data_IF_235179914531
#
_entry.id   IF_235179914531
#
_cell.length_a   1.000
_cell.length_b   1.000
_cell.length_c   1.000
_cell.angle_alpha   90.00
_cell.angle_beta   90.00
_cell.angle_gamma   90.00
#
_symmetry.space_group_name_H-M   'P 1'
#
loop_
_entity.id
_entity.type
_entity.pdbx_description
1 polymer ?
#
# COMPACT_ATOMS: atom_id res chain seq x y z
N UNK A 1 -3.06 -10.11 20.42
CA UNK A 1 -2.24 -9.36 19.62
C UNK A 1 -0.79 -10.14 18.97
N UNK A 2 -0.74 -9.15 18.21
CA UNK A 2 -0.10 -9.47 17.04
C UNK A 2 1.50 -9.45 17.52
N UNK A 3 2.47 -10.17 17.61
CA UNK A 3 3.50 -10.41 17.86
C UNK A 3 4.53 -9.35 16.47
N UNK A 4 4.98 -8.34 16.39
CA UNK A 4 5.85 -7.45 15.44
C UNK A 4 6.99 -7.22 15.98
N UNK A 5 7.75 -8.39 17.17
CA UNK A 5 9.08 -7.81 17.36
C UNK A 5 9.86 -8.74 16.62
N UNK A 6 9.67 -9.10 15.57
CA UNK A 6 10.21 -9.91 14.83
C UNK A 6 10.79 -9.61 13.72
N UNK A 7 9.38 -8.61 13.16
CA UNK A 7 9.62 -8.06 11.83
C UNK A 7 11.03 -6.93 11.38
N UNK A 8 11.58 -7.59 10.42
CA UNK A 8 12.78 -6.90 10.00
C UNK A 8 12.65 -5.31 9.01
N UNK A 9 10.87 -5.33 8.75
CA UNK A 9 10.95 -3.81 8.28
C UNK A 9 10.73 -2.86 9.11
N UNK A 10 10.24 -3.06 10.56
CA UNK A 10 9.65 -2.63 11.66
C UNK A 10 11.39 -1.58 12.38
N UNK A 11 12.01 -2.74 11.54
CA UNK A 11 13.30 -2.33 12.50
C UNK A 11 14.43 -1.54 11.60
N UNK A 12 13.53 -1.31 10.24
CA UNK A 12 14.76 -0.25 8.91
C UNK A 12 14.34 0.86 9.19
N UNK A 13 14.99 2.16 9.79
CA UNK A 13 15.10 3.40 9.79
C UNK A 13 15.10 3.69 8.05
N UNK A 14 14.88 3.65 6.97
CA UNK A 14 14.54 3.78 5.77
C UNK A 14 13.12 3.25 5.01
N UNK A 15 12.86 2.15 5.41
CA UNK A 15 11.55 1.79 5.25
C UNK A 15 10.63 2.71 6.20
N UNK A 16 10.43 3.08 7.00
CA UNK A 16 10.06 3.89 7.83
C UNK A 16 10.06 5.52 7.37
N UNK A 17 10.81 5.87 7.07
CA UNK A 17 11.28 7.27 6.24
C UNK A 17 11.72 8.08 7.28
N UNK A 18 12.69 6.89 8.10
CA UNK A 18 13.46 8.42 9.49
C UNK A 18 15.03 8.85 10.02
N UNK A 19 15.16 9.09 7.99
CA UNK A 19 16.35 9.72 7.83
C UNK A 19 15.79 10.81 7.09
N UNK A 20 16.67 12.10 7.84
CA UNK A 20 16.85 13.68 6.86
C UNK A 20 17.10 13.39 5.67
N UNK A 21 17.51 14.41 5.07
CA UNK A 21 17.81 14.57 3.76
C UNK A 21 19.82 14.02 3.72
N UNK A 22 20.23 15.29 5.27
CA UNK A 22 22.06 15.24 5.21
C UNK A 22 22.43 13.35 5.49
N UNK A 23 21.56 12.52 6.14
CA UNK A 23 21.68 11.60 6.50
C UNK A 23 21.51 10.31 5.36
N UNK A 24 20.47 10.79 4.45
CA UNK A 24 20.51 10.12 3.23
C UNK A 24 21.34 10.84 1.86
N UNK A 25 21.92 11.69 2.24
CA UNK A 25 23.45 11.87 0.93
C UNK A 25 24.65 11.30 1.73
N UNK A 26 24.83 10.82 2.80
CA UNK A 26 26.15 10.30 3.30
C UNK A 26 25.70 9.15 3.02
N UNK A 27 24.73 8.03 2.28
CA UNK A 27 25.04 6.63 1.66
C UNK A 27 24.15 6.88 0.26
N UNK A 28 24.58 7.17 -0.76
CA UNK A 28 23.91 6.89 -1.99
C UNK A 28 23.39 5.94 -1.96
N UNK A 29 23.81 4.44 -1.45
CA UNK A 29 23.72 3.45 -1.98
C UNK A 29 21.89 3.31 -1.27
N UNK A 30 21.99 3.90 -0.36
CA UNK A 30 20.48 3.41 0.00
C UNK A 30 19.47 3.71 -0.79
N UNK A 31 18.36 2.98 -0.24
CA UNK A 31 17.05 2.32 -1.39
C UNK A 31 16.67 3.65 -1.34
N UNK A 32 16.09 4.06 0.12
CA UNK A 32 15.18 5.74 -0.10
C UNK A 32 16.11 6.84 -0.38
N UNK A 33 17.55 7.30 -0.60
CA UNK A 33 17.68 8.02 -1.50
C UNK A 33 18.15 7.51 -2.83
N UNK A 34 17.49 6.13 -3.21
CA UNK A 34 17.50 6.09 -4.44
C UNK A 34 15.84 6.55 -4.82
N UNK A 35 14.47 6.42 -4.07
CA UNK A 35 13.76 6.85 -4.52
C UNK A 35 13.43 8.41 -4.54
N UNK A 36 14.11 9.49 -3.20
CA UNK A 36 14.20 10.57 -3.18
C UNK A 36 14.30 11.71 -4.23
N UNK A 37 16.24 11.00 -4.92
CA UNK A 37 16.54 12.22 -5.40
C UNK A 37 16.00 11.87 -6.76
N UNK A 38 15.28 11.09 -7.07
CA UNK A 38 14.31 11.41 -8.41
C UNK A 38 12.56 12.01 -8.36
N UNK A 39 12.54 12.69 -7.21
CA UNK A 39 11.56 13.49 -7.14
C UNK A 39 12.07 14.95 -7.46
N UNK A 40 11.12 15.76 -7.98
CA UNK A 40 11.29 17.53 -8.18
C UNK A 40 11.63 18.04 -7.25
N UNK A 41 12.58 18.80 -6.75
CA UNK A 41 12.86 19.94 -5.99
C UNK A 41 11.77 20.13 -4.85
N UNK A 42 10.79 20.78 -5.43
CA UNK A 42 9.74 21.09 -4.28
C UNK A 42 8.95 19.82 -3.72
N UNK A 43 8.70 18.53 -4.49
CA UNK A 43 8.45 17.34 -4.06
C UNK A 43 9.33 17.18 -2.54
N UNK A 44 10.28 16.97 -2.78
CA UNK A 44 11.43 16.41 -1.82
C UNK A 44 11.50 17.74 -0.36
N UNK A 45 11.19 19.06 -1.11
CA UNK A 45 10.74 19.83 0.26
C UNK A 45 9.84 19.41 1.03
N UNK A 46 8.66 19.30 0.34
CA UNK A 46 7.44 19.01 0.80
C UNK A 46 7.40 17.25 1.80
N UNK A 47 8.03 16.44 0.90
CA UNK A 47 8.66 15.43 1.81
C UNK A 47 9.32 15.78 2.75
N UNK A 48 11.08 16.39 2.88
CA UNK A 48 11.12 16.81 4.12
C UNK A 48 10.29 17.34 5.28
N UNK A 49 9.57 18.06 4.98
CA UNK A 49 8.44 18.79 5.53
C UNK A 49 7.55 18.12 6.21
N UNK A 50 6.74 16.83 5.62
CA UNK A 50 6.11 15.93 6.07
C UNK A 50 6.96 15.20 7.49
N UNK A 51 8.11 14.86 7.11
CA UNK A 51 8.44 13.57 7.59
C UNK A 51 9.14 14.21 8.54
N UNK A 52 9.71 15.79 8.90
CA UNK A 52 10.42 16.21 10.39
C UNK A 52 10.24 15.82 11.09
N UNK A 53 8.37 15.93 11.62
CA UNK A 53 7.71 16.01 13.03
C UNK A 53 7.81 14.51 12.81
N UNK A 54 7.65 13.35 12.52
CA UNK A 54 7.97 12.00 12.41
C UNK A 54 9.61 11.54 12.81
N UNK A 55 10.67 11.96 12.36
CA UNK A 55 12.26 12.11 12.51
C UNK A 55 12.47 12.60 14.02
N UNK A 56 11.87 13.97 14.29
CA UNK A 56 12.10 14.37 15.67
C UNK A 56 11.04 13.71 17.02
N UNK A 57 10.11 13.48 16.33
CA UNK A 57 9.47 12.08 17.71
C UNK A 57 9.99 10.64 17.96
N UNK A 58 10.74 10.31 16.64
CA UNK A 58 11.70 9.31 16.89
C UNK A 58 12.38 8.96 17.69
N UNK A 59 13.71 10.69 17.67
CA UNK A 59 14.39 10.65 17.79
C UNK A 59 14.86 11.38 19.41
N UNK A 60 13.46 12.04 20.14
CA UNK A 60 13.32 12.14 21.10
C UNK A 60 13.70 11.55 21.83
N UNK A 61 13.26 9.49 21.63
CA UNK A 61 14.21 8.35 22.36
C UNK A 61 12.94 8.04 23.40
N UNK A 62 11.92 8.77 23.48
CA UNK A 62 10.72 8.40 24.92
C UNK A 62 10.24 6.65 24.30
N UNK A 63 10.33 6.23 23.83
CA UNK A 63 9.54 5.10 23.38
C UNK A 63 10.44 4.25 23.26
N UNK A 64 10.10 3.30 23.90
CA UNK A 64 11.08 2.09 24.32
C UNK A 64 9.62 0.39 23.98
N UNK A 65 10.50 -0.45 23.59
CA UNK A 65 9.51 -1.79 23.94
C UNK A 65 8.22 -2.08 22.93
N UNK A 66 7.06 -1.97 23.66
CA UNK A 66 5.82 -2.17 22.86
C UNK A 66 5.31 -1.11 22.33
N UNK A 67 5.38 0.05 23.33
CA UNK A 67 5.39 1.47 22.68
C UNK A 67 5.81 2.03 21.52
N UNK A 68 7.40 1.48 21.46
CA UNK A 68 7.97 2.05 20.05
C UNK A 68 7.23 0.78 18.79
N UNK A 69 7.50 -0.16 19.11
CA UNK A 69 6.74 -1.28 18.30
C UNK A 69 5.39 -0.81 17.71
N UNK A 70 4.42 -0.35 18.54
CA UNK A 70 3.46 0.12 18.23
C UNK A 70 3.28 1.48 17.28
N UNK A 71 4.61 2.16 18.01
CA UNK A 71 4.33 3.84 17.06
C UNK A 71 4.87 3.16 15.90
N UNK A 72 6.05 2.35 15.34
CA UNK A 72 6.56 2.10 14.20
C UNK A 72 5.48 1.82 13.11
N UNK A 73 5.19 0.61 13.94
CA UNK A 73 3.84 0.03 12.99
C UNK A 73 2.59 1.02 12.54
N UNK A 74 1.95 2.35 13.76
CA UNK A 74 1.31 3.20 12.85
C UNK A 74 1.94 3.78 11.57
N UNK A 75 3.12 4.47 11.61
CA UNK A 75 4.08 4.96 10.88
C UNK A 75 3.46 4.24 9.69
N UNK A 76 3.85 2.79 9.35
CA UNK A 76 4.09 2.11 8.32
C UNK A 76 2.28 1.62 7.93
N UNK A 77 1.91 1.77 8.52
CA UNK A 77 -0.01 1.56 8.22
C UNK A 77 -0.58 3.21 7.37
N UNK A 78 0.06 4.18 8.09
CA UNK A 78 -0.33 5.54 7.98
C UNK A 78 0.15 5.61 6.43
N UNK A 79 1.51 5.10 6.28
CA UNK A 79 1.98 5.21 4.74
C UNK A 79 1.68 4.34 3.24
N UNK A 80 1.24 3.32 4.01
CA UNK A 80 0.38 2.24 3.58
C UNK A 80 -0.99 2.78 2.98
N UNK A 81 -1.83 2.98 3.90
CA UNK A 81 -3.30 3.48 3.27
C UNK A 81 -2.91 4.92 2.80
N UNK A 82 -2.01 5.71 2.80
CA UNK A 82 -2.02 6.75 1.68
C UNK A 82 -1.78 6.66 0.45
N UNK A 83 -1.31 5.07 0.37
CA UNK A 83 -1.36 4.52 -0.81
C UNK A 83 -2.39 3.85 -1.74
N UNK A 84 -3.04 3.73 -1.20
CA UNK A 84 -4.39 3.36 -1.19
C UNK A 84 -5.25 4.57 -1.73
N UNK A 85 -5.42 5.44 -0.79
CA UNK A 85 -6.54 6.58 -0.92
C UNK A 85 -6.10 7.36 -2.23
N UNK A 86 -4.65 7.25 -2.95
CA UNK A 86 -4.41 7.78 -3.92
C UNK A 86 -4.66 7.01 -5.06
N UNK A 87 -5.02 5.44 -4.73
CA UNK A 87 -5.49 4.65 -5.81
C UNK A 87 -6.89 5.02 -6.14
N UNK A 88 -7.96 4.78 -5.13
CA UNK A 88 -8.95 5.40 -5.13
C UNK A 88 -9.16 6.67 -5.63
N UNK A 89 -9.11 7.54 -5.61
CA UNK A 89 -8.99 8.93 -5.89
C UNK A 89 -9.26 8.51 -7.43
N UNK A 90 -7.53 8.03 -7.96
CA UNK A 90 -7.71 7.83 -9.12
C UNK A 90 -8.44 7.11 -10.13
N UNK A 91 -8.53 5.88 -9.24
CA UNK A 91 -10.14 4.77 -9.62
C UNK A 91 -11.49 5.76 -10.26
N UNK A 92 -11.78 6.50 -8.55
CA UNK A 92 -12.80 7.83 -9.04
C UNK A 92 -12.69 8.47 -10.10
N UNK A 93 -11.91 9.22 -10.35
CA UNK A 93 -11.07 9.96 -11.35
C UNK A 93 -11.70 9.16 -12.65
N UNK A 94 -11.27 7.96 -13.25
CA UNK A 94 -11.36 7.14 -14.51
C UNK A 94 -12.94 6.87 -14.35
N UNK A 95 -13.23 6.37 -13.33
CA UNK A 95 -15.39 5.86 -13.25
C UNK A 95 -16.24 7.06 -13.32
N UNK A 96 -15.79 8.54 -13.48
CA UNK A 96 -16.32 9.72 -13.67
C UNK A 96 -15.99 10.00 -14.77
N UNK A 97 -14.87 9.71 -15.35
CA UNK A 97 -14.58 9.76 -17.14
C UNK A 97 -15.37 9.19 -17.64
N UNK A 98 -15.68 7.54 -17.63
CA UNK A 98 -16.56 6.92 -18.42
C UNK A 98 -18.19 7.15 -17.83
N UNK A 99 -18.10 7.48 -16.67
CA UNK A 99 -19.53 7.81 -16.82
C UNK A 99 -19.74 9.39 -17.70
N UNK A 100 -19.33 10.67 -17.68
CA UNK A 100 -19.78 11.47 -18.59
C UNK A 100 -18.86 11.25 -20.10
N UNK A 101 -18.57 10.16 -20.67
CA UNK A 101 -18.74 10.26 -22.05
C UNK A 101 -20.03 8.89 -22.05
N UNK A 102 -20.70 8.55 -21.20
CA UNK A 102 -22.02 7.84 -21.14
C UNK A 102 -21.80 6.05 -21.65
N UNK A 103 -20.05 5.86 -21.23
CA UNK A 103 -19.47 4.35 -21.42
C UNK A 103 -19.09 3.71 -20.36
N UNK A 104 -20.16 4.14 -19.08
CA UNK A 104 -19.09 3.54 -17.94
C UNK A 104 -20.35 1.86 -17.88
N UNK A 105 -21.65 1.93 -18.59
CA UNK A 105 -22.48 1.17 -18.33
C UNK A 105 -22.25 -0.08 -19.42
N UNK A 106 -21.25 0.18 -20.41
CA UNK A 106 -20.60 -0.79 -21.53
C UNK A 106 -19.05 -0.91 -21.27
N UNK A 107 -18.41 -0.93 -20.39
CA UNK A 107 -17.46 -1.29 -19.80
C UNK A 107 -17.54 -2.08 -18.87
N UNK A 108 -16.30 -3.17 -19.01
CA UNK A 108 -16.58 -3.91 -17.85
C UNK A 108 -15.14 -3.55 -16.85
N UNK A 109 -15.55 -3.44 -15.87
CA UNK A 109 -14.70 -2.84 -14.45
C UNK A 109 -14.19 -4.24 -13.75
N UNK A 110 -12.82 -4.17 -14.04
CA UNK A 110 -12.33 -5.29 -12.77
C UNK A 110 -11.50 -4.64 -11.87
N UNK A 111 -11.43 -4.82 -10.61
CA UNK A 111 -10.71 -4.29 -9.43
C UNK A 111 -10.34 -5.61 -9.13
N UNK A 112 -9.35 -6.14 -8.91
CA UNK A 112 -8.43 -7.10 -8.20
C UNK A 112 -6.94 -6.95 -7.97
N UNK A 113 -6.21 -8.01 -7.52
CA UNK A 113 -4.56 -7.94 -7.25
C UNK A 113 -3.97 -9.24 -7.97
N UNK A 114 -3.04 -8.92 -8.41
CA UNK A 114 -2.00 -10.29 -8.28
C UNK A 114 -1.79 -11.04 -7.09
N UNK A 115 -1.68 -10.82 -6.26
CA UNK A 115 -1.17 -11.23 -4.64
C UNK A 115 -1.99 -10.57 -3.50
N UNK A 116 -2.20 -10.97 -2.43
CA UNK A 116 -2.83 -10.52 -1.40
C UNK A 116 -1.10 -10.20 -0.49
N UNK A 117 -0.82 -9.47 0.82
CA UNK A 117 -0.03 -8.88 1.57
C UNK A 117 -0.36 -9.21 2.98
N UNK A 118 0.72 -9.44 3.61
CA UNK A 118 0.74 -9.33 5.08
C UNK A 118 0.89 -7.69 5.66
N UNK A 119 -0.06 -7.36 6.75
CA UNK A 119 0.30 -6.30 7.48
C UNK A 119 0.47 -6.46 8.59
N UNK A 120 0.98 -6.99 9.09
CA UNK A 120 1.62 -7.88 10.05
C UNK A 120 0.84 -8.97 11.05
N UNK A 121 -0.14 -9.38 10.16
CA UNK A 121 -0.50 -10.43 10.49
C UNK A 121 0.93 -11.61 10.63
N UNK A 122 0.48 -12.54 11.90
CA UNK A 122 1.97 -13.36 12.03
C UNK A 122 2.94 -12.57 12.53
N UNK A 123 3.30 -11.22 12.79
CA UNK A 123 4.46 -10.74 12.66
C UNK A 123 5.21 -10.58 11.46
N UNK A 124 4.76 -10.38 10.21
CA UNK A 124 4.75 -10.51 8.80
C UNK A 124 4.99 -9.16 7.98
N UNK A 125 5.33 -8.74 7.51
CA UNK A 125 4.93 -7.78 6.18
C UNK A 125 5.04 -8.49 4.97
N UNK A 126 5.02 -7.62 3.36
CA UNK A 126 5.43 -8.60 2.42
C UNK A 126 4.31 -9.51 1.95
N UNK A 127 5.20 -10.53 1.24
CA UNK A 127 4.07 -11.39 0.17
C UNK A 127 4.43 -12.92 -0.46
N UNK A 128 5.69 -13.23 0.67
CA UNK A 128 6.41 -13.93 -0.12
C UNK A 128 6.28 -15.68 0.56
N UNK A 129 5.14 -16.21 1.45
CA UNK A 129 4.33 -17.15 2.25
C UNK A 129 3.02 -17.52 1.67
N UNK A 130 2.83 -18.97 1.37
CA UNK A 130 1.54 -19.79 1.48
C UNK A 130 0.63 -19.42 2.75
N UNK A 131 0.00 -18.09 2.86
CA UNK A 131 -0.46 -18.22 4.32
C UNK A 131 -2.16 -17.22 3.09
N UNK A 132 -3.03 -17.31 3.73
CA UNK A 132 -4.13 -16.91 3.38
C UNK A 132 -4.25 -15.43 2.53
N UNK A 133 -3.79 -14.85 3.46
CA UNK A 133 -3.43 -12.83 3.67
C UNK A 133 -2.35 -13.32 2.02
N UNK A 134 -1.98 -13.52 1.60
CA UNK A 134 -1.01 -13.88 0.54
C UNK A 134 -1.75 -14.32 -0.60
N UNK A 135 -3.01 -15.16 -0.35
CA UNK A 135 -3.00 -15.68 -1.58
C UNK A 135 -4.71 -15.28 -1.78
N UNK A 136 -5.58 -14.99 -0.50
CA UNK A 136 -6.73 -13.95 -0.73
C UNK A 136 -6.54 -12.63 -1.47
N UNK A 137 -6.93 -12.31 -2.48
CA UNK A 137 -7.00 -10.87 -3.29
C UNK A 137 -8.71 -10.53 -3.43
N UNK A 138 -9.03 -9.25 -3.74
CA UNK A 138 -10.14 -9.00 -3.83
C UNK A 138 -10.58 -8.95 -5.15
N UNK A 139 -11.57 -9.65 -5.88
CA UNK A 139 -12.02 -9.79 -7.31
C UNK A 139 -13.69 -8.79 -7.08
N UNK A 140 -13.86 -7.54 -7.99
CA UNK A 140 -14.82 -7.07 -7.62
C UNK A 140 -15.12 -7.11 -8.86
N UNK A 141 -16.08 -7.38 -9.92
CA UNK A 141 -16.16 -7.05 -11.53
C UNK A 141 -17.95 -6.48 -11.74
N UNK A 142 -17.60 -5.26 -12.20
CA UNK A 142 -19.03 -4.53 -12.78
C UNK A 142 -19.40 -4.57 -13.72
N UNK A 143 -20.31 -5.01 -14.64
CA UNK A 143 -20.47 -5.05 -15.89
C UNK A 143 -22.72 -5.40 -15.86
N UNK A 144 -23.27 -4.16 -15.65
CA UNK A 144 -24.71 -4.24 -15.27
C UNK A 144 -25.73 -5.04 -16.75
N UNK A 145 -25.01 -5.31 -17.98
CA UNK A 145 -25.63 -5.62 -18.77
C UNK A 145 -25.43 -7.66 -18.66
N UNK A 146 -24.84 -7.77 -17.64
CA UNK A 146 -24.43 -9.24 -17.24
C UNK A 146 -24.40 -9.51 -15.79
N UNK A 147 -23.77 -8.88 -15.03
CA UNK A 147 -23.82 -8.51 -13.48
C UNK A 147 -24.80 -7.86 -12.74
N UNK A 148 -25.64 -8.42 -12.03
CA UNK A 148 -26.80 -8.06 -11.40
C UNK A 148 -25.63 -7.15 -9.73
N UNK A 149 -26.12 -5.92 -9.97
CA UNK A 149 -25.55 -5.53 -8.54
C UNK A 149 -25.82 -5.93 -7.05
N UNK A 150 -24.92 -6.12 -6.29
CA UNK A 150 -24.72 -6.68 -5.10
C UNK A 150 -24.90 -8.13 -5.15
N UNK A 151 -24.43 -8.80 -6.29
CA UNK A 151 -24.56 -10.17 -6.36
C UNK A 151 -23.15 -10.86 -5.38
N UNK A 152 -23.46 -11.70 -4.94
CA UNK A 152 -21.71 -12.63 -4.18
C UNK A 152 -21.42 -13.91 -4.68
N UNK A 153 -20.27 -14.25 -5.06
CA UNK A 153 -20.40 -15.72 -5.47
C UNK A 153 -19.59 -16.27 -4.42
N UNK A 154 -19.02 -17.69 -3.90
CA UNK A 154 -18.79 -18.49 -3.15
C UNK A 154 -18.06 -19.07 -3.75
N UNK A 155 -17.98 -19.10 -5.53
CA UNK A 155 -16.82 -20.13 -6.50
C UNK A 155 -15.18 -19.42 -6.14
N UNK A 156 -14.53 -20.82 -6.06
CA UNK A 156 -12.85 -20.23 -6.21
C UNK A 156 -12.62 -19.66 -7.95
N UNK A 157 -12.30 -18.48 -7.49
CA UNK A 157 -11.21 -17.85 -8.85
C UNK A 157 -9.75 -17.84 -8.41
N UNK A 158 -9.53 -17.67 -9.66
CA UNK A 158 -7.73 -18.10 -9.76
C UNK A 158 -7.60 -16.97 -10.76
N UNK A 159 -5.95 -16.19 -10.98
CA UNK A 159 -5.60 -15.66 -11.67
C UNK A 159 -6.17 -15.85 -13.01
N UNK A 160 -5.76 -17.54 -13.35
CA UNK A 160 -5.78 -18.41 -14.57
C UNK A 160 -6.90 -18.37 -15.30
N UNK A 161 -8.05 -18.15 -14.51
CA UNK A 161 -9.66 -18.22 -15.08
C UNK A 161 -9.73 -16.74 -15.40
N UNK A 162 -8.97 -15.30 -15.60
CA UNK A 162 -9.37 -13.96 -15.97
C UNK A 162 -9.41 -13.85 -17.53
N UNK A 163 -8.60 -14.47 -18.29
CA UNK A 163 -8.30 -14.78 -19.54
C UNK A 163 -9.20 -15.51 -20.35
N UNK A 164 -10.18 -16.70 -19.85
CA UNK A 164 -10.71 -17.53 -20.69
C UNK A 164 -12.30 -17.09 -20.14
N UNK A 165 -12.88 -16.55 -19.45
CA UNK A 165 -13.73 -15.75 -18.45
C UNK A 165 -14.09 -14.33 -19.85
N UNK A 166 -12.80 -13.62 -19.91
CA UNK A 166 -13.20 -12.60 -20.77
C UNK A 166 -13.01 -12.71 -22.63
N UNK A 167 -12.79 -14.38 -22.85
CA UNK A 167 -12.62 -14.36 -24.30
C UNK A 167 -13.61 -15.18 -24.75
#
# INVERSE_FOLDING_TARGET
>A
EQDMSIEHTLTNDWDLKLLTREEMLKDTTNRLYQVYKRMPADVQDKWDSVYAQRISEYRSGNLRGKELISWKYQQYMRDYLSTIVAVDENIGRLLGYLEKNGELDNTIIIYTSDQGFFLGEHGWFDKRFMYEECQRMPLVIRYPKAIKAGSVSSAIAMNVDFAPTLL
#
